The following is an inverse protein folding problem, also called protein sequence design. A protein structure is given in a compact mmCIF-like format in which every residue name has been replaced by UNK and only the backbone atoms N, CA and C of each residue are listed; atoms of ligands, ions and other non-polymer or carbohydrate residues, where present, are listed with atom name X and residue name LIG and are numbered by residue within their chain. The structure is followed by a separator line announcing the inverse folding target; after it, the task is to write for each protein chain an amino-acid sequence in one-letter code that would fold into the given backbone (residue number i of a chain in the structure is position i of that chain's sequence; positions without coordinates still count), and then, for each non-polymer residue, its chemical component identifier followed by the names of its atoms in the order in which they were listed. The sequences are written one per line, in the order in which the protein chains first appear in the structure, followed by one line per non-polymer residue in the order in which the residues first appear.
data_IF_910626545831
#
_entry.id   IF_910626545831
#
_cell.length_a   1.000
_cell.length_b   1.000
_cell.length_c   1.000
_cell.angle_alpha   90.00
_cell.angle_beta   90.00
_cell.angle_gamma   90.00
#
_symmetry.space_group_name_H-M   'P 1'
#
loop_
_entity.id
_entity.type
_entity.pdbx_description
1 polymer ?
#
# COMPACT_ATOMS: atom_id res chain seq x y z
N UNK A 1 0.59 5.90 25.08
CA UNK A 1 -0.04 4.86 24.21
C UNK A 1 1.07 4.41 23.09
N UNK A 2 0.97 3.05 22.87
CA UNK A 2 2.21 3.16 21.23
C UNK A 2 1.55 3.57 20.49
N UNK A 3 1.51 4.37 19.37
CA UNK A 3 1.43 4.51 18.05
C UNK A 3 2.09 3.59 17.15
N UNK A 4 1.03 2.57 16.95
CA UNK A 4 1.38 1.69 15.95
C UNK A 4 1.89 2.21 14.44
N UNK A 5 2.83 2.05 14.13
CA UNK A 5 3.95 2.81 13.18
C UNK A 5 3.25 1.44 11.80
N UNK A 6 2.76 2.25 10.75
CA UNK A 6 2.63 1.41 9.40
C UNK A 6 3.83 2.24 8.21
N UNK A 7 4.25 1.03 7.59
CA UNK A 7 5.01 1.36 6.36
C UNK A 7 4.11 1.47 5.25
N UNK A 8 4.19 2.75 4.23
CA UNK A 8 3.60 2.71 3.14
C UNK A 8 5.05 2.39 2.07
N UNK A 9 4.41 2.07 0.63
CA UNK A 9 5.61 2.79 -0.38
C UNK A 9 4.87 3.59 -1.16
N UNK A 10 5.67 4.60 -1.26
CA UNK A 10 5.64 5.90 -2.35
C UNK A 10 5.97 6.38 -3.17
N UNK A 11 5.74 6.44 -4.55
CA UNK A 11 6.25 6.53 -6.36
C UNK A 11 7.18 8.63 -5.91
N UNK A 12 8.38 7.59 -5.94
CA UNK A 12 9.34 9.09 -5.75
C UNK A 12 8.90 10.17 -7.19
N UNK A 13 8.88 9.44 -8.52
CA UNK A 13 7.98 10.00 -9.49
C UNK A 13 7.17 10.66 -9.53
N UNK A 14 6.01 10.56 -8.91
CA UNK A 14 4.75 11.02 -9.36
C UNK A 14 4.08 11.51 -7.66
N UNK A 15 4.51 10.79 -6.28
CA UNK A 15 4.18 10.83 -5.38
C UNK A 15 3.03 9.79 -5.06
N UNK A 16 2.48 9.24 -6.13
CA UNK A 16 1.63 8.16 -5.59
C UNK A 16 1.65 6.69 -4.70
N UNK A 17 0.61 6.38 -4.24
CA UNK A 17 1.33 5.32 -3.59
C UNK A 17 1.33 3.89 -3.97
N UNK A 18 1.93 2.53 -3.56
CA UNK A 18 1.47 1.05 -3.67
C UNK A 18 -0.05 1.04 -3.34
N UNK A 19 -1.19 0.27 -4.38
CA UNK A 19 -2.13 -0.28 -4.25
C UNK A 19 -2.18 -1.48 -4.51
N UNK A 20 -3.36 -2.44 -4.10
CA UNK A 20 -3.31 -3.53 -4.73
C UNK A 20 -4.84 -3.55 -4.89
N UNK A 21 -4.62 -3.50 -6.43
CA UNK A 21 -5.97 -3.58 -7.67
C UNK A 21 -6.60 -4.94 -7.39
N UNK A 22 -7.77 -5.67 -6.84
CA UNK A 22 -8.00 -7.24 -7.38
C UNK A 22 -8.23 -7.17 -8.91
N UNK A 23 -8.17 -8.27 -9.89
CA UNK A 23 -7.94 -8.46 -10.29
C UNK A 23 -9.48 -8.07 -11.38
N UNK A 24 -10.07 -8.00 -12.08
CA UNK A 24 -11.28 -7.54 -12.66
C UNK A 24 -11.84 -6.44 -12.98
N UNK A 25 -11.14 -5.80 -13.39
CA UNK A 25 -11.21 -4.51 -13.68
C UNK A 25 -10.66 -3.76 -15.32
N UNK A 26 -11.61 -4.52 -16.20
CA UNK A 26 -12.10 -4.08 -17.53
C UNK A 26 -10.92 -2.87 -17.72
N UNK A 27 -10.65 -2.78 -18.51
CA UNK A 27 -9.46 -1.60 -19.17
C UNK A 27 -9.95 -0.54 -19.61
N UNK A 28 -11.18 -0.65 -19.64
CA UNK A 28 -12.34 0.51 -20.05
C UNK A 28 -12.81 1.41 -18.68
N UNK A 29 -12.81 0.44 -17.82
CA UNK A 29 -13.22 1.50 -16.27
C UNK A 29 -12.32 2.37 -16.15
N UNK A 30 -12.40 3.12 -15.27
CA UNK A 30 -11.78 4.17 -14.78
C UNK A 30 -10.99 3.62 -13.61
N UNK A 31 -9.19 3.37 -13.34
CA UNK A 31 -8.77 2.48 -12.40
C UNK A 31 -9.94 2.34 -11.22
N UNK A 32 -10.06 1.50 -10.66
CA UNK A 32 -11.25 0.94 -9.28
C UNK A 32 -10.15 2.03 -7.94
N UNK A 33 -11.12 2.07 -7.23
CA UNK A 33 -10.33 2.73 -5.75
C UNK A 33 -9.46 1.61 -5.04
N UNK A 34 -8.31 1.75 -5.63
CA UNK A 34 -7.34 0.19 -5.01
C UNK A 34 -7.31 0.29 -3.92
N UNK A 35 -6.68 -0.88 -3.29
CA UNK A 35 -6.90 -0.91 -1.45
C UNK A 35 -4.78 -0.49 -1.25
N UNK A 36 -4.65 0.13 -0.67
CA UNK A 36 -4.03 1.19 0.30
C UNK A 36 -3.12 -0.06 0.68
N UNK A 37 -1.62 -0.72 -0.06
CA UNK A 37 -0.69 -1.33 0.94
C UNK A 37 0.21 -1.02 1.90
N UNK A 38 -0.40 -1.34 2.74
CA UNK A 38 0.21 -1.70 4.43
C UNK A 38 1.40 -1.96 5.18
N UNK A 39 2.51 -1.91 5.40
CA UNK A 39 3.61 -2.72 5.90
C UNK A 39 3.63 -2.71 7.86
N UNK A 40 3.52 -3.74 8.31
CA UNK A 40 3.96 -3.35 9.79
C UNK A 40 5.61 -3.25 9.80
N UNK A 41 6.35 -3.24 9.48
CA UNK A 41 8.11 -3.17 9.24
C UNK A 41 8.52 -2.79 7.90
N UNK A 42 9.43 -1.90 7.95
CA UNK A 42 10.19 -1.02 6.69
C UNK A 42 10.98 -2.50 5.93
N UNK A 43 11.54 -3.20 6.52
CA UNK A 43 11.65 -4.62 5.93
C UNK A 43 10.99 -5.10 4.78
N UNK A 44 9.83 -5.23 5.45
CA UNK A 44 8.69 -6.26 4.68
C UNK A 44 8.37 -5.09 3.17
N UNK A 45 8.31 -4.21 3.55
CA UNK A 45 7.79 -3.15 2.22
C UNK A 45 8.87 -3.58 1.62
N UNK A 46 10.44 -3.03 1.46
CA UNK A 46 11.28 -3.68 0.90
C UNK A 46 11.52 -4.92 -0.31
N UNK A 47 11.21 -6.31 1.16
CA UNK A 47 11.32 -7.51 0.41
C UNK A 47 10.24 -7.71 -0.12
N UNK A 48 8.62 -6.95 -0.29
CA UNK A 48 7.38 -7.45 -1.07
C UNK A 48 7.95 -6.05 -2.53
N UNK A 49 8.36 -5.15 -2.21
CA UNK A 49 9.53 -4.66 -3.89
C UNK A 49 10.35 -4.85 -4.24
N UNK A 50 11.28 -5.62 -3.69
CA UNK A 50 12.35 -6.57 -4.19
C UNK A 50 11.39 -7.72 -5.18
N UNK A 51 10.46 -7.99 -4.15
CA UNK A 51 10.23 -9.91 -4.59
C UNK A 51 9.13 -9.54 -5.91
N UNK A 52 8.58 -8.46 -6.25
CA UNK A 52 7.31 -8.10 -7.17
C UNK A 52 7.44 -6.99 -8.04
N UNK A 53 9.01 -6.22 -7.95
CA UNK A 53 9.11 -4.82 -8.50
C UNK A 53 9.98 -4.07 -8.54
N UNK A 54 11.55 -5.08 -8.45
CA UNK A 54 12.95 -4.82 -7.91
C UNK A 54 13.55 -3.78 -9.26
N UNK A 55 12.68 -3.46 -10.29
CA UNK A 55 13.11 -2.70 -11.20
C UNK A 55 12.77 -1.08 -10.71
N UNK A 56 11.42 -1.47 -9.69
CA UNK A 56 10.86 -0.04 -9.42
C UNK A 56 11.84 0.56 -8.10
N UNK A 57 12.40 -0.37 -7.04
CA UNK A 57 12.71 -0.05 -5.97
C UNK A 57 13.72 1.06 -5.80
N UNK A 58 14.20 1.81 -6.78
CA UNK A 58 14.94 2.97 -6.94
C UNK A 58 14.14 4.04 -7.03
N UNK A 59 12.69 3.95 -7.82
CA UNK A 59 11.94 4.87 -8.06
C UNK A 59 10.71 4.98 -6.94
N UNK A 60 10.79 4.25 -5.76
CA UNK A 60 9.61 4.40 -4.38
C UNK A 60 10.87 4.52 -3.36
N UNK A 61 10.09 5.46 -2.13
CA UNK A 61 10.46 5.35 -1.14
C UNK A 61 9.75 4.81 0.03
N UNK A 62 9.65 4.32 1.22
CA UNK A 62 9.35 4.23 2.34
C UNK A 62 8.69 5.12 3.12
N UNK A 63 7.49 5.30 3.09
CA UNK A 63 6.73 6.36 3.68
C UNK A 63 6.22 6.10 5.41
N UNK A 64 6.98 6.53 6.03
CA UNK A 64 6.18 6.03 8.17
C UNK A 64 4.85 6.68 7.90
N UNK A 65 4.02 6.29 8.45
CA UNK A 65 3.05 6.80 8.95
C UNK A 65 2.22 6.12 10.11
N UNK A 66 1.72 7.17 11.08
CA UNK A 66 1.18 6.57 12.46
C UNK A 66 -0.14 5.98 12.14
N UNK A 67 -0.96 5.22 12.86
CA UNK A 67 -2.58 4.68 12.40
C UNK A 67 -3.37 5.37 12.33
N UNK A 68 -3.22 6.92 13.26
CA UNK A 68 -4.23 7.77 12.88
C UNK A 68 -4.02 8.57 11.68
N UNK A 69 -2.87 8.94 10.95
CA UNK A 69 -2.88 9.46 9.63
C UNK A 69 -3.31 8.27 8.54
N UNK A 70 -3.61 7.18 8.66
CA UNK A 70 -3.89 6.34 8.05
C UNK A 70 -5.39 6.40 7.66
N UNK A 71 -6.16 6.99 8.10
CA UNK A 71 -7.45 6.83 7.83
C UNK A 71 -7.36 8.40 7.22
N UNK A 72 -7.34 9.90 7.34
CA UNK A 72 -7.21 10.49 6.52
C UNK A 72 -6.45 10.77 5.13
N UNK A 73 -5.30 9.67 4.62
CA UNK A 73 -4.78 9.46 3.48
C UNK A 73 -5.94 8.55 3.05
N UNK A 74 -6.61 7.49 3.58
CA UNK A 74 -7.21 6.57 2.67
C UNK A 74 -8.73 7.39 2.17
N UNK A 75 -8.74 8.29 3.02
CA UNK A 75 -10.04 9.41 2.34
C UNK A 75 -9.62 10.17 1.40
N UNK A 76 -8.27 11.28 1.57
CA UNK A 76 -7.89 11.66 0.49
C UNK A 76 -7.70 11.50 -0.99
N UNK A 77 -7.43 10.39 -1.01
CA UNK A 77 -6.95 9.47 -2.20
C UNK A 77 -8.08 8.75 -2.79
N UNK A 78 -8.80 8.55 -1.81
CA UNK A 78 -10.80 7.76 -2.10
C UNK A 78 -10.21 6.39 -2.29
N UNK A 79 -9.20 5.65 -1.63
CA UNK A 79 -8.89 4.23 -1.70
C UNK A 79 -9.99 3.12 -0.93
N UNK A 80 -10.16 2.41 -1.87
CA UNK A 80 -11.33 1.61 -1.09
C UNK A 80 -11.25 1.02 0.47
N UNK A 81 -9.66 0.57 0.55
CA UNK A 81 -9.68 0.15 1.94
C UNK A 81 -8.27 0.04 2.48
N UNK A 82 -7.51 -0.86 3.56
CA UNK A 82 -6.26 -1.10 3.33
C UNK A 82 -5.92 -2.14 2.87
N UNK A 83 -4.97 -2.96 2.64
CA UNK A 83 -4.29 -4.21 2.12
C UNK A 83 -2.97 -4.24 2.49
N UNK A 84 -3.20 -5.03 4.00
CA UNK A 84 -1.91 -5.50 4.99
C UNK A 84 -1.29 -6.24 4.64
N UNK A 85 0.04 -5.69 4.44
CA UNK A 85 0.74 -7.45 4.18
C UNK A 85 1.59 -7.91 4.73
N UNK A 86 1.34 -9.03 5.73
CA UNK A 86 1.50 -10.23 6.94
C UNK A 86 2.43 -10.75 6.40
N UNK A 87 2.96 -10.83 5.07
CA UNK A 87 4.04 -11.73 4.59
C UNK A 87 4.46 -11.46 3.06
N UNK A 88 5.69 -10.82 2.67
CA UNK A 88 6.36 -10.21 2.03
C UNK A 88 6.51 -11.30 0.41
N UNK A 89 6.53 -12.65 0.79
CA UNK A 89 6.76 -14.39 0.12
C UNK A 89 5.45 -14.83 -0.22
N UNK A 90 4.29 -14.88 0.25
CA UNK A 90 3.53 -15.14 0.37
C UNK A 90 2.15 -14.38 0.59
N UNK A 91 2.05 -13.64 -0.63
CA UNK A 91 1.37 -12.59 -0.62
C UNK A 91 -0.28 -12.80 0.24
N UNK A 92 -0.05 -12.98 1.48
CA UNK A 92 -1.43 -13.08 2.12
C UNK A 92 -1.67 -11.33 2.37
N UNK A 93 -2.31 -10.91 1.86
CA UNK A 93 -3.41 -9.57 1.87
C UNK A 93 -4.50 -9.25 2.79
N UNK A 94 -4.42 -8.80 3.99
CA UNK A 94 -6.04 -8.64 4.32
C UNK A 94 -6.28 -7.69 4.12
N UNK A 95 -7.64 -7.61 3.05
CA UNK A 95 -8.23 -6.63 2.98
C UNK A 95 -9.43 -5.95 3.90
N UNK A 96 -9.23 -5.16 4.35
CA UNK A 96 -10.11 -3.82 5.12
C UNK A 96 -10.56 -2.70 4.64
N UNK A 97 -12.45 -3.45 3.98
CA UNK A 97 -13.07 -2.33 3.13
C UNK A 97 -13.27 -1.02 4.90
N UNK A 98 -13.41 0.35 3.81
CA UNK A 98 -13.96 1.36 4.71
C UNK A 98 -15.62 1.56 5.44
N UNK A 99 -15.92 0.96 5.79
CA UNK A 99 -17.55 1.02 5.93
C UNK A 99 -18.04 1.51 7.05
#
# INVERSE_FOLDING_TARGET
MVSQLYYLLRSRADGSYLVARPHGSSPDQPPPTGFLLVFTADYDALSYLNAHAPELSDKFAIETITASSLKPLINRWNFQGLGMVNDPRLPQVEFFNRS
#
